data_IF_230208569302
#
_entry.id   IF_230208569302
#
_cell.length_a   1.000
_cell.length_b   1.000
_cell.length_c   1.000
_cell.angle_alpha   90.00
_cell.angle_beta   90.00
_cell.angle_gamma   90.00
#
_symmetry.space_group_name_H-M   'P 1'
#
loop_
_entity.id
_entity.type
_entity.pdbx_description
1 polymer ?
#
# COMPACT_ATOMS: atom_id res chain seq x y z
N UNK A 1 -0.53 -60.19 10.49
CA UNK A 1 -0.15 -59.01 11.36
C UNK A 1 0.24 -58.03 10.36
N UNK A 2 -0.70 -57.50 9.84
CA UNK A 2 -1.73 -56.68 10.87
C UNK A 2 -1.27 -55.28 11.41
N UNK A 3 -1.26 -54.00 11.26
CA UNK A 3 -1.20 -53.07 11.84
C UNK A 3 0.16 -52.17 11.64
N UNK A 4 -0.68 -50.31 11.45
CA UNK A 4 -2.03 -49.43 11.39
C UNK A 4 -1.57 -48.74 10.21
N UNK A 5 -2.47 -48.48 9.40
CA UNK A 5 -3.35 -47.04 9.63
C UNK A 5 -3.03 -45.71 9.92
N UNK A 6 -2.59 -45.06 8.94
CA UNK A 6 -3.03 -43.58 8.26
C UNK A 6 -3.34 -42.31 9.71
N UNK A 7 -1.93 -42.30 9.43
CA UNK A 7 -2.05 -40.20 10.01
C UNK A 7 -2.01 -39.55 8.73
N UNK A 8 -2.81 -39.61 8.01
CA UNK A 8 -3.01 -37.86 7.21
C UNK A 8 -4.64 -37.19 7.89
N UNK A 9 -3.80 -36.36 9.06
CA UNK A 9 -4.77 -35.97 9.63
C UNK A 9 -4.34 -34.32 10.02
N UNK A 10 -4.03 -33.15 8.93
CA UNK A 10 -4.17 -31.76 9.38
C UNK A 10 -4.89 -31.21 8.13
N UNK A 11 -6.23 -30.73 8.05
CA UNK A 11 -6.19 -29.20 7.96
C UNK A 11 -6.14 -28.73 6.67
N UNK A 12 -6.84 -29.55 5.86
CA UNK A 12 -7.29 -28.39 4.47
C UNK A 12 -8.61 -27.90 5.00
N UNK A 13 -8.93 -27.00 5.32
CA UNK A 13 -10.19 -26.00 5.64
C UNK A 13 -10.39 -25.53 4.15
N UNK A 14 -11.21 -25.79 3.32
CA UNK A 14 -11.32 -25.03 2.69
C UNK A 14 -11.98 -23.76 2.86
N UNK A 15 -11.64 -22.90 2.97
CA UNK A 15 -12.34 -21.32 2.94
C UNK A 15 -13.88 -21.09 1.86
N UNK A 16 -14.61 -21.84 2.33
CA UNK A 16 -16.12 -21.39 1.73
C UNK A 16 -15.91 -20.47 1.93
N UNK A 17 -16.07 -19.45 0.73
CA UNK A 17 -15.98 -17.46 0.86
C UNK A 17 -17.89 -18.26 0.38
N UNK A 18 -18.61 -18.05 1.56
CA UNK A 18 -19.93 -17.79 1.83
C UNK A 18 -20.20 -16.53 1.39
N UNK A 19 -19.96 -16.20 0.35
CA UNK A 19 -20.67 -15.03 -0.59
C UNK A 19 -22.45 -15.36 -0.43
N UNK A 20 -23.08 -14.54 0.56
CA UNK A 20 -24.63 -14.41 0.62
C UNK A 20 -25.04 -14.04 -0.65
N UNK A 21 -25.14 -14.59 -1.99
CA UNK A 21 -25.96 -14.82 -3.19
C UNK A 21 -27.21 -15.38 -2.52
N UNK A 22 -27.70 -14.31 -2.06
CA UNK A 22 -29.59 -14.73 -1.50
C UNK A 22 -29.78 -14.91 -3.67
N UNK A 23 -29.81 -16.03 -3.86
CA UNK A 23 -30.55 -15.89 -4.85
C UNK A 23 -32.16 -15.97 -4.85
N UNK A 24 -32.57 -15.31 -5.21
CA UNK A 24 -33.90 -14.60 -4.93
C UNK A 24 -34.22 -15.53 -6.31
N UNK A 25 -35.03 -16.55 -6.22
CA UNK A 25 -35.58 -17.71 -6.50
C UNK A 25 -36.91 -17.23 -6.58
N UNK A 26 -37.57 -15.83 -7.54
CA UNK A 26 -38.75 -15.44 -7.96
C UNK A 26 -39.18 -15.62 -9.11
N UNK A 27 -40.17 -16.32 -9.56
CA UNK A 27 -40.73 -16.40 -10.55
C UNK A 27 -40.83 -14.84 -11.38
N UNK A 28 -40.68 -14.49 -12.12
CA UNK A 28 -41.26 -12.54 -12.28
C UNK A 28 -41.51 -12.61 -13.76
N UNK A 29 -42.40 -12.60 -14.11
CA UNK A 29 -42.69 -12.67 -15.95
C UNK A 29 -41.57 -11.87 -17.02
N UNK A 30 -42.45 -12.10 -18.12
CA UNK A 30 -41.28 -11.82 -19.53
C UNK A 30 -41.51 -10.17 -19.43
N UNK A 31 -40.60 -9.92 -18.50
CA UNK A 31 -40.27 -8.19 -18.60
C UNK A 31 -38.95 -8.27 -17.91
N UNK A 32 -38.54 -7.25 -18.38
CA UNK A 32 -37.06 -7.31 -18.16
C UNK A 32 -36.57 -6.78 -16.73
N UNK A 33 -35.04 -6.80 -15.89
CA UNK A 33 -35.61 -6.38 -14.57
C UNK A 33 -35.35 -4.59 -14.57
N UNK A 34 -35.78 -4.62 -13.59
CA UNK A 34 -35.49 -2.86 -13.49
C UNK A 34 -33.78 -2.98 -13.23
N UNK A 35 -33.41 -1.63 -14.33
CA UNK A 35 -31.98 -1.32 -14.06
C UNK A 35 -31.98 -0.17 -13.60
N UNK A 36 -30.56 0.00 -13.10
CA UNK A 36 -30.42 1.58 -12.07
C UNK A 36 -29.82 2.62 -13.63
N UNK A 37 -30.26 3.52 -13.52
CA UNK A 37 -30.15 4.59 -14.74
C UNK A 37 -29.88 5.51 -13.93
N UNK A 38 -29.18 6.88 -14.80
CA UNK A 38 -28.88 7.64 -14.06
C UNK A 38 -29.15 9.34 -14.90
N UNK A 39 -30.04 9.79 -14.90
CA UNK A 39 -30.69 11.04 -15.50
C UNK A 39 -30.24 12.60 -14.78
N UNK A 40 -29.49 13.54 -16.31
CA UNK A 40 -29.10 14.79 -15.36
C UNK A 40 -30.49 15.50 -16.10
N UNK A 41 -30.16 16.88 -15.61
CA UNK A 41 -31.08 18.10 -16.67
C UNK A 41 -29.99 18.73 -17.44
N UNK A 42 -30.43 19.75 -18.29
CA UNK A 42 -30.05 20.41 -19.50
C UNK A 42 -28.16 20.67 -19.03
N UNK A 43 -28.43 21.15 -17.53
CA UNK A 43 -27.23 22.27 -16.86
C UNK A 43 -26.33 21.36 -16.42
N UNK A 44 -26.72 19.81 -16.35
CA UNK A 44 -25.71 18.89 -15.18
C UNK A 44 -25.85 19.36 -13.98
N UNK A 45 -26.52 20.33 -12.95
CA UNK A 45 -26.71 20.47 -12.10
C UNK A 45 -27.33 19.50 -11.53
N UNK A 46 -28.33 19.00 -11.77
CA UNK A 46 -29.58 17.72 -10.86
C UNK A 46 -29.10 16.58 -11.11
N UNK A 47 -28.48 15.41 -10.94
CA UNK A 47 -28.40 14.10 -11.08
C UNK A 47 -28.70 13.21 -10.36
N UNK A 48 -29.61 12.03 -10.92
CA UNK A 48 -30.32 11.32 -10.18
C UNK A 48 -30.32 9.68 -10.73
N UNK A 49 -30.67 9.31 -9.49
CA UNK A 49 -30.40 7.73 -10.29
C UNK A 49 -32.19 7.17 -10.14
N UNK A 50 -32.68 6.89 -11.21
CA UNK A 50 -33.38 6.10 -11.69
C UNK A 50 -33.13 4.90 -11.85
N UNK A 51 -34.69 3.89 -11.28
CA UNK A 51 -34.75 2.22 -11.51
C UNK A 51 -35.59 2.68 -12.85
N UNK A 52 -35.48 1.71 -13.80
CA UNK A 52 -36.44 1.29 -14.82
C UNK A 52 -36.40 0.37 -15.11
N UNK A 53 -37.27 -0.50 -16.13
CA UNK A 53 -37.27 -1.93 -16.71
C UNK A 53 -37.45 -1.34 -18.15
N UNK A 54 -38.35 -0.16 -18.66
CA UNK A 54 -38.52 -0.09 -19.94
C UNK A 54 -38.51 1.73 -20.26
N UNK A 55 -38.38 2.33 -21.49
CA UNK A 55 -37.94 3.53 -21.58
C UNK A 55 -38.93 4.72 -21.17
N UNK A 56 -39.94 4.55 -21.24
CA UNK A 56 -41.64 4.91 -20.96
C UNK A 56 -41.68 4.67 -19.44
N UNK A 57 -41.50 3.61 -18.39
CA UNK A 57 -40.78 4.07 -17.11
C UNK A 57 -39.98 4.88 -16.49
N UNK A 58 -38.49 4.81 -17.19
CA UNK A 58 -37.48 5.64 -17.02
C UNK A 58 -38.63 7.49 -17.04
N UNK A 59 -38.55 7.63 -18.71
CA UNK A 59 -39.68 9.14 -19.03
C UNK A 59 -40.51 9.06 -17.78
N UNK A 60 -40.98 8.63 -16.79
CA UNK A 60 -42.41 8.67 -15.94
C UNK A 60 -41.58 9.31 -14.77
N UNK A 61 -40.87 8.19 -14.71
CA UNK A 61 -39.95 8.34 -13.00
C UNK A 61 -39.59 9.63 -12.87
N UNK A 62 -39.04 10.23 -14.39
CA UNK A 62 -37.53 11.29 -14.21
C UNK A 62 -38.45 12.52 -14.08
N UNK A 63 -39.85 12.69 -15.33
CA UNK A 63 -40.41 13.39 -15.02
C UNK A 63 -40.95 13.82 -13.23
N UNK A 64 -41.04 12.97 -12.94
CA UNK A 64 -41.63 12.93 -11.29
C UNK A 64 -40.85 13.67 -10.33
N UNK A 65 -39.23 13.10 -11.06
CA UNK A 65 -37.96 13.67 -10.51
C UNK A 65 -37.30 14.48 -10.40
N UNK A 66 -37.04 15.13 -11.40
CA UNK A 66 -37.02 16.55 -12.00
C UNK A 66 -38.38 17.50 -11.63
N UNK A 67 -38.97 17.24 -11.80
CA UNK A 67 -40.46 17.93 -11.24
C UNK A 67 -40.89 18.91 -11.91
N UNK A 68 -40.66 18.30 -13.50
CA UNK A 68 -40.85 18.63 -14.91
C UNK A 68 -41.97 18.87 -15.38
N UNK A 69 -43.07 19.97 -15.21
CA UNK A 69 -44.23 20.20 -15.87
C UNK A 69 -44.53 20.20 -16.92
N UNK A 70 -43.12 20.03 -18.14
CA UNK A 70 -43.65 20.27 -19.45
C UNK A 70 -43.71 18.67 -20.12
N UNK A 71 -44.81 18.41 -20.55
CA UNK A 71 -45.08 17.43 -21.18
C UNK A 71 -44.14 16.67 -22.87
N UNK A 72 -43.83 17.47 -23.08
CA UNK A 72 -42.77 17.40 -24.49
C UNK A 72 -41.25 17.50 -23.75
N UNK A 73 -40.78 16.03 -23.59
CA UNK A 73 -39.19 16.06 -22.78
C UNK A 73 -38.73 15.26 -23.95
N UNK A 74 -37.47 15.26 -24.25
CA UNK A 74 -36.51 14.94 -25.07
C UNK A 74 -35.29 13.73 -24.15
N UNK A 75 -35.33 12.64 -24.22
CA UNK A 75 -34.56 11.85 -23.75
C UNK A 75 -33.18 11.58 -24.29
N UNK A 76 -32.02 12.26 -24.42
CA UNK A 76 -30.95 12.12 -24.88
C UNK A 76 -29.91 10.99 -23.98
N UNK A 77 -28.36 10.67 -24.62
CA UNK A 77 -27.33 10.24 -24.11
C UNK A 77 -26.85 11.12 -23.30
N UNK A 78 -26.32 11.11 -22.44
CA UNK A 78 -25.55 12.28 -21.74
C UNK A 78 -23.89 12.06 -22.54
N UNK A 79 -23.79 11.10 -23.56
CA UNK A 79 -22.44 10.76 -23.80
C UNK A 79 -22.16 11.31 -25.03
N UNK A 80 -23.24 10.89 -25.87
CA UNK A 80 -22.82 11.40 -27.46
C UNK A 80 -24.04 12.49 -28.02
N UNK A 81 -25.30 12.83 -26.45
CA UNK A 81 -26.47 13.42 -27.69
C UNK A 81 -27.15 12.62 -28.11
N UNK A 82 -27.30 11.53 -28.81
CA UNK A 82 -27.67 10.65 -28.83
C UNK A 82 -29.54 10.67 -28.71
N UNK A 83 -30.63 10.97 -29.60
CA UNK A 83 -31.95 10.91 -29.28
C UNK A 83 -32.15 9.35 -28.68
N UNK A 84 -32.66 9.12 -27.76
CA UNK A 84 -33.28 7.51 -27.26
C UNK A 84 -35.04 7.57 -27.04
N UNK A 85 -35.39 7.07 -28.34
CA UNK A 85 -36.65 7.23 -28.36
C UNK A 85 -37.50 5.93 -29.11
N UNK A 86 -36.48 5.04 -29.06
CA UNK A 86 -36.72 3.36 -29.09
C UNK A 86 -36.61 2.59 -27.87
N UNK A 87 -37.52 1.66 -27.41
CA UNK A 87 -37.07 0.70 -26.57
C UNK A 87 -36.33 0.22 -26.85
N UNK A 88 -35.80 -0.16 -28.15
CA UNK A 88 -34.82 -1.85 -28.55
C UNK A 88 -33.72 -0.69 -28.19
N UNK A 89 -33.62 0.70 -28.79
CA UNK A 89 -32.14 0.92 -28.41
C UNK A 89 -31.87 0.76 -26.83
N UNK A 90 -33.05 1.48 -25.78
CA UNK A 90 -32.94 1.33 -24.27
C UNK A 90 -32.25 -0.08 -23.89
N UNK A 91 -32.71 -1.19 -24.25
CA UNK A 91 -32.44 -2.07 -24.06
C UNK A 91 -31.02 -2.61 -24.21
N UNK A 92 -30.33 -2.18 -25.29
CA UNK A 92 -29.06 -2.16 -25.89
C UNK A 92 -28.20 -1.56 -24.89
N UNK A 93 -28.63 -0.45 -24.31
CA UNK A 93 -27.46 0.40 -23.50
C UNK A 93 -27.05 -0.52 -22.14
N UNK A 94 -26.18 0.04 -21.40
CA UNK A 94 -25.82 -0.96 -20.07
C UNK A 94 -26.10 -0.28 -18.99
N UNK A 95 -26.18 -1.47 -17.55
CA UNK A 95 -26.59 -0.49 -16.97
C UNK A 95 -25.63 0.73 -16.26
N UNK A 96 -26.45 1.46 -15.80
CA UNK A 96 -26.03 2.71 -15.14
C UNK A 96 -25.47 3.63 -16.42
N UNK A 97 -26.01 3.60 -17.45
CA UNK A 97 -26.08 4.31 -18.43
C UNK A 97 -26.63 5.67 -17.83
N UNK A 98 -25.93 6.82 -18.50
CA UNK A 98 -26.19 8.24 -18.36
C UNK A 98 -26.87 8.98 -19.72
N UNK A 99 -28.24 9.38 -18.94
CA UNK A 99 -29.01 10.53 -19.38
C UNK A 99 -29.33 11.80 -19.52
N UNK A 100 -29.31 12.31 -20.43
CA UNK A 100 -29.94 13.96 -20.32
C UNK A 100 -31.00 14.19 -20.61
N UNK A 101 -32.31 14.85 -19.95
CA UNK A 101 -32.87 15.08 -20.29
C UNK A 101 -33.57 16.92 -20.99
N UNK A 102 -34.25 16.94 -21.99
CA UNK A 102 -34.02 18.08 -22.79
C UNK A 102 -35.55 18.69 -22.74
N UNK A 103 -35.61 19.76 -22.55
CA UNK A 103 -37.11 20.57 -22.71
C UNK A 103 -37.42 21.06 -24.09
N UNK A 104 -38.41 21.22 -24.63
CA UNK A 104 -38.87 21.88 -25.86
C UNK A 104 -38.21 23.41 -26.25
N UNK A 105 -37.15 23.04 -26.96
CA UNK A 105 -36.22 24.23 -27.75
C UNK A 105 -34.63 24.00 -26.98
N UNK A 106 -34.45 23.30 -25.92
CA UNK A 106 -33.34 22.84 -25.41
C UNK A 106 -32.74 22.07 -26.22
N UNK A 107 -31.09 22.82 -26.56
CA UNK A 107 -29.98 21.69 -27.15
C UNK A 107 -29.25 21.11 -26.48
N UNK A 108 -29.04 19.54 -27.09
CA UNK A 108 -27.54 18.80 -26.44
C UNK A 108 -26.55 20.06 -26.13
N UNK A 109 -25.68 20.20 -25.16
CA UNK A 109 -24.81 20.86 -25.26
C UNK A 109 -24.11 19.65 -25.08
N UNK A 110 -22.78 19.49 -25.22
CA UNK A 110 -21.31 19.31 -25.03
C UNK A 110 -20.76 19.87 -23.91
N UNK A 111 -20.58 18.87 -23.07
CA UNK A 111 -19.99 19.03 -21.43
C UNK A 111 -18.72 19.83 -21.72
N UNK A 112 -17.90 20.81 -21.03
CA UNK A 112 -16.70 21.09 -21.24
C UNK A 112 -16.01 20.44 -20.43
N UNK A 113 -16.71 19.64 -20.00
CA UNK A 113 -16.32 18.52 -18.95
C UNK A 113 -16.29 16.88 -19.58
N UNK A 114 -16.17 16.49 -20.71
CA UNK A 114 -16.59 14.81 -21.01
C UNK A 114 -14.70 14.27 -20.79
N UNK A 115 -14.53 14.84 -19.03
CA UNK A 115 -13.98 13.63 -18.20
C UNK A 115 -14.97 12.69 -18.61
N UNK A 116 -14.56 11.02 -19.48
CA UNK A 116 -15.83 10.06 -19.42
C UNK A 116 -15.84 9.37 -17.71
N UNK A 117 -16.77 9.46 -17.20
CA UNK A 117 -17.07 9.19 -15.88
C UNK A 117 -16.86 7.47 -15.86
N UNK A 118 -16.23 6.66 -16.28
CA UNK A 118 -14.99 5.93 -16.19
C UNK A 118 -13.71 6.88 -15.69
N UNK A 119 -13.41 6.74 -14.49
CA UNK A 119 -13.27 6.85 -13.52
C UNK A 119 -12.10 5.74 -13.85
N UNK A 120 -11.17 5.95 -15.21
CA UNK A 120 -10.51 5.11 -15.13
C UNK A 120 -9.18 5.06 -14.18
N UNK A 121 -8.76 4.45 -13.30
CA UNK A 121 -7.74 4.98 -12.60
C UNK A 121 -5.97 5.37 -13.54
N UNK A 122 -6.36 6.69 -13.03
CA UNK A 122 -5.49 7.41 -14.11
C UNK A 122 -3.92 6.62 -13.56
N UNK A 123 -3.73 5.88 -14.93
CA UNK A 123 -2.53 4.82 -15.34
C UNK A 123 -0.83 5.60 -14.77
N UNK A 124 -0.73 5.88 -13.73
CA UNK A 124 -0.09 6.52 -12.75
C UNK A 124 0.80 4.75 -12.71
N UNK A 125 1.63 4.69 -13.74
CA UNK A 125 2.82 3.36 -13.68
C UNK A 125 3.35 3.16 -12.69
N UNK A 126 2.68 3.46 -11.30
CA UNK A 126 3.27 2.73 -10.09
C UNK A 126 3.49 1.32 -9.92
N UNK A 127 4.54 0.78 -9.93
CA UNK A 127 4.98 -0.52 -9.62
C UNK A 127 4.64 -0.54 -7.85
N UNK A 128 3.64 -0.82 -7.56
CA UNK A 128 3.84 -1.66 -6.54
C UNK A 128 4.04 -2.42 -5.90
N UNK A 129 5.00 -1.91 -4.58
CA UNK A 129 5.54 -3.56 -4.39
C UNK A 129 5.54 -3.52 -3.04
N UNK A 130 4.54 -4.69 -2.23
CA UNK A 130 4.70 -4.83 -1.10
C UNK A 130 5.39 -5.96 -0.57
N UNK A 131 5.36 -5.58 0.91
CA UNK A 131 6.00 -6.22 1.77
C UNK A 131 5.33 -7.00 2.97
N UNK A 132 4.64 -8.15 3.16
CA UNK A 132 3.79 -8.47 3.55
C UNK A 132 4.53 -9.34 4.80
N UNK A 133 5.05 -9.54 6.43
CA UNK A 133 5.34 -10.50 7.19
C UNK A 133 4.22 -11.24 8.11
N UNK A 134 4.37 -12.24 7.61
CA UNK A 134 3.14 -13.15 8.52
C UNK A 134 3.86 -14.35 8.73
N UNK A 135 3.60 -14.94 9.97
CA UNK A 135 4.24 -15.68 11.00
C UNK A 135 3.17 -17.05 11.21
N UNK A 136 3.66 -18.04 10.36
CA UNK A 136 3.30 -19.19 9.90
C UNK A 136 2.93 -19.59 11.26
N UNK A 137 3.76 -19.88 12.21
CA UNK A 137 3.74 -20.58 12.94
C UNK A 137 4.35 -20.17 14.78
N UNK A 138 3.38 -20.13 15.57
CA UNK A 138 3.35 -19.10 16.75
C UNK A 138 4.64 -19.34 17.55
N UNK A 139 5.10 -20.75 17.16
CA UNK A 139 6.30 -20.99 18.08
C UNK A 139 7.80 -20.50 17.13
N UNK A 140 7.57 -19.86 16.09
CA UNK A 140 8.69 -19.31 15.09
C UNK A 140 9.03 -18.17 15.33
N UNK A 141 10.02 -18.31 16.07
CA UNK A 141 10.49 -16.33 16.58
C UNK A 141 10.44 -14.93 15.36
N UNK A 142 10.94 -15.98 13.81
CA UNK A 142 10.44 -15.02 12.93
C UNK A 142 10.22 -15.29 12.17
N UNK A 143 8.46 -14.92 11.13
CA UNK A 143 8.04 -15.08 10.39
C UNK A 143 8.36 -15.29 8.80
N UNK A 144 7.97 -15.59 7.72
CA UNK A 144 8.06 -15.71 6.70
C UNK A 144 7.77 -13.98 6.10
N UNK A 145 8.46 -13.23 5.30
CA UNK A 145 8.08 -12.27 4.62
C UNK A 145 7.55 -12.55 3.22
N UNK A 146 6.64 -12.02 2.71
CA UNK A 146 5.84 -12.23 1.31
C UNK A 146 7.15 -10.83 0.95
N UNK A 147 7.16 -10.69 -0.22
CA UNK A 147 7.54 -9.78 -1.16
C UNK A 147 6.55 -9.32 -2.51
N UNK A 148 5.75 -8.73 -2.61
CA UNK A 148 5.24 -8.86 -3.59
C UNK A 148 5.27 -7.57 -4.93
N UNK A 149 5.87 -8.23 -6.13
CA UNK A 149 5.59 -6.36 -6.94
C UNK A 149 4.53 -6.39 -8.13
N UNK A 150 3.74 -5.71 -8.45
CA UNK A 150 2.58 -5.52 -9.22
C UNK A 150 3.15 -4.15 -9.85
N UNK A 151 3.37 -4.53 -11.16
CA UNK A 151 3.77 -3.56 -12.20
C UNK A 151 2.89 -3.56 -13.39
N UNK A 152 2.15 -2.45 -13.71
CA UNK A 152 0.66 -2.13 -14.57
C UNK A 152 -0.16 -2.80 -14.20
N UNK A 153 -0.74 -2.61 -12.58
CA UNK A 153 -1.39 -3.76 -11.96
C UNK A 153 -2.00 -4.78 -12.39
N UNK A 154 -1.51 -4.95 -13.68
CA UNK A 154 -1.88 -7.23 -14.35
C UNK A 154 -1.16 -7.87 -14.09
N UNK A 155 0.33 -7.56 -13.65
CA UNK A 155 1.48 -8.44 -13.91
C UNK A 155 1.95 -8.45 -12.15
N UNK A 156 1.60 -9.10 -11.47
CA UNK A 156 1.87 -9.49 -9.55
C UNK A 156 3.03 -10.28 -9.74
N UNK A 157 4.08 -10.67 -9.15
CA UNK A 157 5.07 -11.55 -8.91
C UNK A 157 5.24 -11.18 -7.40
N UNK A 158 5.40 -12.47 -6.62
CA UNK A 158 5.32 -12.31 -5.19
C UNK A 158 6.47 -13.70 -5.41
N UNK A 159 6.84 -13.38 -3.84
CA UNK A 159 7.89 -14.04 -3.43
C UNK A 159 7.69 -14.62 -1.76
N UNK A 160 8.19 -15.27 -1.54
CA UNK A 160 8.08 -15.72 0.27
C UNK A 160 9.81 -15.91 0.61
N UNK A 161 9.91 -14.64 1.35
CA UNK A 161 11.58 -15.14 1.57
C UNK A 161 11.12 -15.96 3.22
N UNK A 162 11.06 -17.60 3.12
CA UNK A 162 11.22 -18.04 4.63
C UNK A 162 12.03 -18.20 5.35
N UNK A 163 12.36 -16.97 6.69
CA UNK A 163 13.39 -16.45 6.97
C UNK A 163 13.79 -17.49 8.16
N UNK A 164 13.85 -18.91 7.85
CA UNK A 164 14.38 -19.86 8.70
C UNK A 164 15.74 -19.53 9.20
N UNK A 165 16.72 -19.09 8.22
CA UNK A 165 18.20 -18.72 8.85
C UNK A 165 17.90 -17.13 9.35
N UNK A 166 17.32 -16.33 9.23
CA UNK A 166 17.58 -15.31 9.39
C UNK A 166 18.13 -14.64 11.08
N UNK A 167 18.16 -15.47 11.67
CA UNK A 167 18.60 -15.66 13.59
C UNK A 167 20.29 -16.24 13.02
N UNK A 168 20.62 -16.78 12.55
CA UNK A 168 21.91 -17.06 11.99
C UNK A 168 22.88 -15.91 11.26
N UNK A 169 21.92 -15.42 10.17
CA UNK A 169 22.84 -13.79 9.36
C UNK A 169 22.39 -12.77 10.53
N UNK A 170 21.51 -12.44 11.09
CA UNK A 170 21.50 -11.59 12.36
C UNK A 170 22.72 -11.49 13.40
N UNK A 171 22.95 -12.79 13.39
CA UNK A 171 24.16 -13.14 14.78
C UNK A 171 25.27 -12.77 14.05
N UNK A 172 25.35 -13.29 12.57
CA UNK A 172 26.53 -13.70 12.11
C UNK A 172 27.27 -11.78 11.86
N UNK A 173 25.83 -10.96 11.20
CA UNK A 173 26.41 -9.43 10.97
C UNK A 173 26.46 -8.68 12.40
N UNK A 174 25.92 -8.83 13.44
CA UNK A 174 26.14 -8.16 14.67
C UNK A 174 27.80 -8.76 14.77
N UNK A 175 28.14 -9.76 14.76
CA UNK A 175 29.65 -10.02 15.05
C UNK A 175 30.77 -9.05 14.12
N UNK A 176 30.15 -9.41 12.66
CA UNK A 176 30.75 -8.33 11.72
C UNK A 176 30.74 -7.20 12.14
N UNK A 177 29.47 -6.67 12.58
CA UNK A 177 29.56 -5.08 12.50
C UNK A 177 30.46 -5.06 14.03
N UNK A 178 30.25 -5.52 15.23
CA UNK A 178 31.26 -5.26 16.37
C UNK A 178 32.43 -5.27 15.52
N UNK A 179 33.06 -6.64 14.75
CA UNK A 179 35.04 -6.23 14.52
C UNK A 179 34.86 -4.89 13.89
N UNK A 180 34.39 -5.02 13.00
CA UNK A 180 34.37 -3.35 12.54
C UNK A 180 34.10 -2.86 13.04
N UNK A 181 33.54 -2.31 14.28
CA UNK A 181 33.41 -1.06 15.07
C UNK A 181 35.19 -0.97 16.29
N UNK A 182 35.30 -2.40 16.61
CA UNK A 182 36.31 -2.19 17.03
C UNK A 182 37.59 -2.03 16.39
N UNK A 183 37.84 -2.43 15.20
CA UNK A 183 38.77 -2.12 13.92
C UNK A 183 38.45 -0.57 13.91
N UNK A 184 37.60 -0.15 13.61
CA UNK A 184 37.44 1.66 13.62
C UNK A 184 37.72 2.54 14.89
N UNK A 185 37.40 1.72 15.96
CA UNK A 185 37.66 2.32 17.51
C UNK A 185 39.50 2.10 17.42
N UNK A 186 40.14 1.15 17.26
CA UNK A 186 41.12 0.99 17.33
C UNK A 186 42.08 1.72 16.56
N UNK A 187 41.54 2.16 15.38
CA UNK A 187 41.79 3.43 13.91
C UNK A 187 41.69 4.93 14.58
N UNK A 188 40.44 4.72 15.28
CA UNK A 188 40.53 6.17 16.09
C UNK A 188 41.50 6.57 17.31
N UNK A 189 41.84 6.02 17.83
CA UNK A 189 42.97 5.86 19.16
C UNK A 189 44.16 6.01 18.43
N UNK A 190 44.30 5.45 17.29
CA UNK A 190 45.71 5.15 16.74
C UNK A 190 45.81 6.42 16.21
N UNK A 191 45.03 6.90 15.50
CA UNK A 191 45.29 8.13 14.90
C UNK A 191 45.24 9.34 15.80
N UNK A 192 44.20 9.49 16.68
CA UNK A 192 44.38 10.44 17.59
C UNK A 192 45.72 10.65 18.50
N UNK A 193 46.12 9.20 18.76
CA UNK A 193 47.47 9.49 19.69
C UNK A 193 48.28 9.70 18.69
N UNK A 194 48.42 9.76 17.13
CA UNK A 194 49.36 10.11 16.28
C UNK A 194 49.50 11.61 16.02
N UNK A 195 48.16 12.00 16.33
CA UNK A 195 47.85 13.98 16.06
C UNK A 195 48.60 14.78 17.79
N UNK A 196 47.91 13.74 18.85
CA UNK A 196 48.43 14.26 20.04
C UNK A 196 50.25 14.46 20.14
N UNK A 197 50.77 13.08 19.67
CA UNK A 197 52.37 13.39 19.65
C UNK A 197 52.72 14.21 18.55
N UNK A 198 51.81 14.79 17.95
CA UNK A 198 52.68 15.61 16.42
C UNK A 198 52.16 16.96 17.21
N UNK A 199 51.35 16.97 17.98
CA UNK A 199 50.54 18.42 18.50
C UNK A 199 51.87 18.59 19.53
N UNK A 200 52.35 17.89 20.73
CA UNK A 200 53.24 18.08 21.16
C UNK A 200 54.68 17.92 20.80
N UNK A 201 54.73 17.79 19.79
CA UNK A 201 55.94 17.91 19.42
C UNK A 201 56.13 18.80 18.70
N UNK A 202 55.32 19.61 18.40
CA UNK A 202 54.82 21.42 17.92
C UNK A 202 54.73 22.12 19.05
N UNK A 203 54.72 21.96 19.74
CA UNK A 203 54.93 22.60 21.39
C UNK A 203 56.12 22.89 21.84
N UNK A 204 57.13 21.99 21.72
CA UNK A 204 58.40 22.14 22.39
C UNK A 204 59.57 22.51 21.35
N UNK A 205 59.04 23.61 21.46
CA UNK A 205 60.48 25.11 21.17
C UNK A 205 59.91 26.37 20.49
N UNK A 206 60.51 27.46 20.59
CA UNK A 206 60.77 28.03 22.10
C UNK A 206 60.32 29.20 22.19
N UNK A 207 59.79 29.59 23.46
CA UNK A 207 59.35 30.69 24.13
C UNK A 207 60.24 31.33 25.23
N UNK A 208 61.46 31.60 25.49
CA UNK A 208 61.96 32.30 26.39
C UNK A 208 60.87 33.31 27.31
N UNK A 209 61.44 32.63 28.84
CA UNK A 209 60.59 33.36 29.63
C UNK A 209 59.22 33.25 30.21
N UNK A 210 58.97 32.80 31.91
CA UNK A 210 59.60 33.02 32.78
C UNK A 210 59.19 31.57 34.00
N UNK A 211 60.32 31.48 35.12
CA UNK A 211 60.53 31.32 36.18
C UNK A 211 59.08 31.45 37.26
N UNK A 212 57.86 30.36 37.53
CA UNK A 212 57.89 30.74 39.47
C UNK A 212 57.71 29.04 39.64
N UNK A 213 57.70 28.84 40.50
CA UNK A 213 57.51 27.95 41.73
C UNK A 213 56.33 27.20 41.97
N UNK A 214 56.30 25.71 42.24
CA UNK A 214 55.27 25.33 43.43
C UNK A 214 54.51 24.52 43.36
N UNK A 215 54.12 23.57 44.05
CA UNK A 215 54.73 22.39 45.31
C UNK A 215 54.00 20.92 45.28
N UNK A 216 54.69 19.67 45.32
CA UNK A 216 53.98 18.59 46.06
C UNK A 216 53.20 17.68 45.17
N UNK A 217 53.10 16.60 45.40
CA UNK A 217 53.66 15.53 46.84
C UNK A 217 53.10 13.85 45.64
N UNK A 218 54.30 12.75 46.22
CA UNK A 218 53.57 11.29 46.42
C UNK A 218 52.57 10.48 46.12
N UNK A 219 52.36 9.26 45.76
CA UNK A 219 53.43 8.03 46.36
C UNK A 219 53.03 7.33 45.17
N UNK A 220 54.62 6.18 45.21
CA UNK A 220 54.80 5.29 44.36
C UNK A 220 54.91 4.06 45.53
N UNK A 221 54.35 3.64 45.50
CA UNK A 221 54.59 1.98 46.62
C UNK A 221 55.00 1.08 45.48
N UNK A 222 56.00 0.67 45.73
CA UNK A 222 56.95 -0.51 45.25
C UNK A 222 57.50 -1.14 46.53
N UNK A 223 57.10 -2.41 46.77
CA UNK A 223 57.64 -3.61 47.64
C UNK A 223 58.14 -4.72 46.75
N UNK A 224 59.19 -5.17 46.20
CA UNK A 224 60.17 -5.73 46.19
C UNK A 224 60.09 -6.92 46.34
N UNK A 225 60.52 -7.87 45.34
CA UNK A 225 60.93 -8.85 45.64
C UNK A 225 62.04 -9.38 46.42
N UNK A 226 62.73 -10.26 46.86
CA UNK A 226 63.85 -10.95 47.21
C UNK A 226 63.95 -12.21 47.64
N UNK A 227 64.88 -12.97 47.02
CA UNK A 227 65.03 -14.19 46.67
C UNK A 227 65.86 -15.11 47.84
N UNK A 228 65.70 -16.40 47.69
CA UNK A 228 66.11 -17.25 48.90
C UNK A 228 67.66 -17.30 48.38
N UNK A 229 68.95 -17.74 49.14
CA UNK A 229 68.79 -19.46 49.54
C UNK A 229 69.66 -19.58 50.75
N UNK A 230 69.36 -21.26 51.14
CA UNK A 230 69.83 -22.08 51.66
C UNK A 230 71.08 -21.81 52.58
N UNK A 231 70.54 -23.03 53.49
CA UNK A 231 71.51 -23.86 54.55
C UNK A 231 71.01 -24.73 55.11
#
# INVERSE_FOLDING_TARGET
MDTARDYAGALLRPLTFMGSQTKRVLLTPLMHPARPFRVSNHDRSSRRGVMASSLEELLHKTLDVLVITAGLVTLVLEEDGTVVDTEEFFQTLGDNTHFMILEKGQKWTPGSRYVPACRQPKKSGIARVTFDLYKPNPKDFIGCLNVRATVYEMYSVSYDIRCTGLKALLRSLLRFLSYTAQATGHLLIYAGTYVLRVLGDAEERPSLASHTWGWFTCGKGRRLQRAQPAS
#
